data_IF_421688418522
#
_entry.id   IF_421688418522
#
_cell.length_a   1.000
_cell.length_b   1.000
_cell.length_c   1.000
_cell.angle_alpha   90.00
_cell.angle_beta   90.00
_cell.angle_gamma   90.00
#
_symmetry.space_group_name_H-M   'P 1'
#
loop_
_entity.id
_entity.type
_entity.pdbx_description
1 polymer ?
#
# COMPACT_ATOMS: atom_id res chain seq x y z
N UNK A 1 24.46 16.37 -4.78
CA UNK A 1 24.81 14.99 -5.13
C UNK A 1 23.81 14.31 -5.58
N UNK A 2 22.60 14.92 -6.00
CA UNK A 2 21.00 13.90 -6.63
C UNK A 2 20.93 14.70 -7.60
N UNK A 3 21.74 15.47 -8.30
CA UNK A 3 21.46 16.11 -9.88
C UNK A 3 22.38 15.54 -11.03
N UNK A 4 23.78 14.66 -10.58
CA UNK A 4 24.45 13.83 -11.23
C UNK A 4 24.07 12.69 -11.75
N UNK A 5 23.36 12.29 -11.48
CA UNK A 5 22.66 10.77 -11.83
C UNK A 5 21.36 10.91 -12.87
N UNK A 6 21.23 11.85 -12.76
CA UNK A 6 19.84 11.85 -14.14
C UNK A 6 20.24 11.92 -15.54
N UNK A 7 21.59 12.39 -15.49
CA UNK A 7 22.46 12.53 -17.20
C UNK A 7 22.32 11.40 -17.94
N UNK A 8 22.23 10.19 -17.16
CA UNK A 8 22.34 9.03 -17.26
C UNK A 8 21.32 7.91 -17.69
N UNK A 9 20.12 8.99 -17.43
CA UNK A 9 18.96 7.60 -17.96
C UNK A 9 17.91 8.71 -18.88
N UNK A 10 18.06 7.66 -19.95
CA UNK A 10 17.15 7.80 -21.33
C UNK A 10 15.72 8.68 -21.47
N UNK A 11 15.85 7.81 -20.07
CA UNK A 11 14.00 7.42 -19.90
C UNK A 11 13.70 7.88 -18.10
N UNK A 12 12.45 8.47 -17.62
CA UNK A 12 12.27 8.29 -16.36
C UNK A 12 11.66 7.04 -16.10
N UNK A 13 10.87 6.14 -16.98
CA UNK A 13 11.04 4.74 -16.82
C UNK A 13 11.64 3.63 -16.64
N UNK A 14 12.62 3.77 -16.80
CA UNK A 14 14.26 3.29 -16.69
C UNK A 14 15.04 3.17 -15.20
N UNK A 15 14.80 4.72 -14.92
CA UNK A 15 15.17 5.23 -13.71
C UNK A 15 14.20 4.29 -12.52
N UNK A 16 12.85 4.38 -12.76
CA UNK A 16 11.45 4.18 -11.75
C UNK A 16 12.03 2.46 -11.74
N UNK A 17 12.14 1.79 -12.38
CA UNK A 17 12.24 0.06 -12.85
C UNK A 17 13.55 -0.21 -11.70
N UNK A 18 14.62 0.73 -12.41
CA UNK A 18 15.67 0.62 -11.03
C UNK A 18 15.53 0.47 -9.80
N UNK A 19 14.75 1.51 -9.74
CA UNK A 19 14.90 1.54 -7.95
C UNK A 19 13.52 0.81 -7.60
N UNK A 20 12.48 0.22 -7.91
CA UNK A 20 11.77 -0.86 -7.49
C UNK A 20 12.60 -2.25 -7.73
N UNK A 21 13.48 -2.39 -8.36
CA UNK A 21 14.32 -3.92 -8.42
C UNK A 21 15.08 -3.69 -7.30
N UNK A 22 15.70 -2.33 -7.01
CA UNK A 22 16.70 -1.49 -5.52
C UNK A 22 15.93 -2.19 -4.56
N UNK A 23 14.41 -2.25 -4.38
CA UNK A 23 13.67 -2.06 -3.38
C UNK A 23 13.39 -3.47 -3.08
N UNK A 24 12.95 -4.41 -3.58
CA UNK A 24 12.72 -5.86 -3.77
C UNK A 24 14.07 -6.23 -3.16
N UNK A 25 15.54 -5.80 -3.40
CA UNK A 25 16.57 -6.55 -3.04
C UNK A 25 17.08 -6.34 -1.71
N UNK A 26 16.50 -4.71 -1.54
CA UNK A 26 16.63 -4.62 0.31
C UNK A 26 15.73 -5.14 0.59
N UNK A 27 14.48 -5.61 0.38
CA UNK A 27 13.38 -6.38 1.07
C UNK A 27 13.93 -8.02 1.26
N UNK A 28 14.27 -8.22 0.57
CA UNK A 28 15.13 -9.48 0.52
C UNK A 28 14.72 -10.28 -0.34
N UNK A 29 14.39 -9.94 -1.24
CA UNK A 29 13.08 -10.46 -2.61
C UNK A 29 13.63 -10.62 -3.78
N UNK A 30 14.18 -12.06 -4.50
CA UNK A 30 14.24 -11.95 -5.87
C UNK A 30 13.73 -11.40 -7.16
N UNK A 31 14.14 -10.31 -7.89
CA UNK A 31 13.57 -9.90 -8.65
C UNK A 31 13.27 -10.37 -9.76
N UNK A 32 11.79 -10.61 -9.98
CA UNK A 32 10.80 -11.61 -10.95
C UNK A 32 10.07 -10.60 -11.79
N UNK A 33 9.47 -10.64 -12.88
CA UNK A 33 9.06 -10.46 -13.77
C UNK A 33 7.45 -9.81 -12.68
N UNK A 34 6.72 -11.10 -12.42
CA UNK A 34 5.27 -10.72 -11.58
C UNK A 34 5.67 -9.89 -10.64
N UNK A 35 6.59 -9.80 -9.68
CA UNK A 35 7.14 -8.98 -8.27
C UNK A 35 7.11 -7.46 -8.98
N UNK A 36 8.02 -7.15 -10.18
CA UNK A 36 8.07 -5.55 -10.41
C UNK A 36 6.67 -5.34 -11.41
N UNK A 37 5.88 -6.02 -11.60
CA UNK A 37 4.62 -5.99 -12.55
C UNK A 37 3.71 -5.66 -11.22
N UNK A 38 3.63 -6.06 -10.22
CA UNK A 38 3.13 -5.69 -9.11
C UNK A 38 3.20 -4.72 -8.57
N UNK A 39 4.60 -4.48 -8.07
CA UNK A 39 5.19 -3.70 -7.13
C UNK A 39 5.21 -2.16 -8.25
N UNK A 40 5.14 -2.26 -9.39
CA UNK A 40 4.78 -0.65 -10.58
C UNK A 40 3.09 -0.51 -10.18
N UNK A 41 2.45 -1.48 -10.41
CA UNK A 41 1.22 -1.30 -9.85
C UNK A 41 1.15 -0.31 -8.89
N UNK A 42 1.52 -0.81 -7.66
CA UNK A 42 1.22 -0.37 -6.10
C UNK A 42 1.66 1.06 -6.27
N UNK A 43 2.87 0.85 -6.54
CA UNK A 43 3.67 2.46 -6.54
C UNK A 43 3.02 3.43 -7.64
N UNK A 44 2.45 2.87 -8.67
CA UNK A 44 1.58 4.07 -9.33
C UNK A 44 -0.17 4.40 -9.10
N UNK A 45 -0.32 3.98 -7.91
CA UNK A 45 -1.24 4.64 -7.12
C UNK A 45 -1.10 4.85 -5.76
N UNK A 46 0.04 4.57 -5.39
CA UNK A 46 0.72 5.32 -4.43
C UNK A 46 0.23 6.66 -3.69
N UNK A 47 -0.10 7.66 -4.70
CA UNK A 47 -0.66 9.15 -4.46
C UNK A 47 -1.93 9.49 -5.33
N UNK A 48 -2.76 8.39 -4.86
CA UNK A 48 -3.84 8.32 -5.37
C UNK A 48 -4.77 7.77 -4.57
N UNK A 49 -5.79 8.24 -4.28
CA UNK A 49 -7.02 7.82 -3.06
C UNK A 49 -7.46 6.31 -3.47
N UNK A 50 -6.82 5.25 -4.25
CA UNK A 50 -7.04 4.65 -4.86
C UNK A 50 -6.35 3.28 -3.90
N UNK A 51 -7.18 2.78 -2.96
CA UNK A 51 -6.79 1.14 -2.63
C UNK A 51 -7.28 0.07 -3.51
N UNK A 52 -6.56 -0.46 -3.55
CA UNK A 52 -6.50 -1.64 -4.62
C UNK A 52 -6.57 -3.75 -3.68
N UNK A 53 -7.59 -4.01 -4.31
CA UNK A 53 -7.50 -5.47 -3.67
C UNK A 53 -6.90 -6.16 -4.89
N UNK A 54 -6.48 -7.51 -4.27
CA UNK A 54 -5.66 -8.35 -5.09
C UNK A 54 -6.37 -8.77 -6.44
N UNK A 55 -7.53 -8.44 -6.73
CA UNK A 55 -8.38 -8.68 -8.10
C UNK A 55 -8.10 -7.67 -9.20
N UNK A 56 -8.13 -6.53 -8.17
CA UNK A 56 -7.74 -5.00 -9.25
C UNK A 56 -6.25 -5.16 -9.58
N UNK A 57 -5.63 -5.00 -9.02
CA UNK A 57 -3.82 -5.41 -9.21
C UNK A 57 -4.01 -6.87 -10.45
N UNK A 58 -4.91 -7.96 -10.64
CA UNK A 58 -5.08 -8.87 -11.91
C UNK A 58 -5.32 -8.06 -12.66
N UNK A 59 -6.72 -7.35 -12.47
CA UNK A 59 -6.97 -7.11 -13.94
C UNK A 59 -5.96 -5.83 -14.66
N UNK A 60 -5.72 -4.96 -13.40
CA UNK A 60 -4.49 -4.15 -13.66
C UNK A 60 -3.26 -4.70 -14.93
N UNK A 61 -3.04 -5.77 -14.24
CA UNK A 61 -1.88 -6.93 -14.93
C UNK A 61 -2.31 -7.35 -16.23
N UNK A 62 -3.35 -8.06 -16.04
CA UNK A 62 -4.56 -8.14 -17.77
C UNK A 62 -4.14 -7.15 -18.42
N UNK A 63 -5.16 -5.83 -18.20
CA UNK A 63 -5.08 -4.62 -18.98
C UNK A 63 -3.54 -4.58 -19.74
N UNK A 64 -2.39 -4.87 -18.62
CA UNK A 64 -1.11 -4.44 -19.35
C UNK A 64 -0.72 -5.63 -20.28
N UNK A 65 -1.43 -6.87 -20.42
CA UNK A 65 -0.95 -7.81 -21.71
C UNK A 65 -0.17 -8.76 -20.76
N UNK A 66 -0.11 -8.53 -19.24
CA UNK A 66 0.80 -9.47 -18.84
C UNK A 66 0.12 -10.71 -18.15
N UNK A 67 0.97 -11.83 -18.69
CA UNK A 67 0.46 -13.47 -18.11
C UNK A 67 0.65 -13.58 -16.44
N UNK A 68 0.25 -13.20 -16.21
CA UNK A 68 0.51 -13.02 -14.11
C UNK A 68 -0.98 -13.96 -13.68
N UNK A 69 -1.26 -14.59 -13.26
CA UNK A 69 -2.24 -15.27 -12.99
C UNK A 69 -2.91 -14.90 -11.16
N UNK A 70 -3.86 -14.75 -11.34
CA UNK A 70 -4.64 -13.97 -9.65
C UNK A 70 -3.58 -15.20 -8.73
N UNK A 71 -3.68 -16.07 -8.48
CA UNK A 71 -2.53 -17.00 -7.33
C UNK A 71 -1.36 -16.38 -7.55
N UNK A 72 -0.69 -16.33 -8.54
CA UNK A 72 0.67 -15.12 -8.21
C UNK A 72 0.11 -13.90 -7.71
N UNK A 73 -0.83 -13.15 -7.92
CA UNK A 73 -0.84 -12.14 -7.55
C UNK A 73 -1.08 -11.99 -5.71
N UNK A 74 -1.69 -13.12 -5.28
CA UNK A 74 -2.17 -13.45 -3.93
C UNK A 74 -0.76 -13.61 -3.55
N UNK A 75 0.14 -14.60 -3.75
CA UNK A 75 1.11 -14.83 -3.61
C UNK A 75 2.21 -14.01 -3.12
N UNK A 76 2.87 -12.95 -3.98
CA UNK A 76 3.69 -11.78 -4.34
C UNK A 76 3.08 -11.01 -3.26
N UNK A 77 1.70 -10.53 -3.06
CA UNK A 77 0.68 -9.71 -2.02
C UNK A 77 1.46 -10.37 -0.74
N UNK A 78 0.72 -11.30 -0.30
CA UNK A 78 1.49 -12.07 0.79
C UNK A 78 3.23 -11.49 0.88
N UNK A 79 4.27 -12.27 0.38
CA UNK A 79 5.58 -11.94 0.31
C UNK A 79 5.41 -10.76 0.71
N UNK A 80 5.53 -9.55 -0.07
CA UNK A 80 5.41 -7.90 0.00
C UNK A 80 5.28 -8.01 1.11
N UNK A 81 3.83 -8.13 2.26
CA UNK A 81 3.24 -8.06 3.22
C UNK A 81 4.32 -8.56 4.44
N UNK A 82 4.80 -10.06 4.39
CA UNK A 82 5.59 -10.48 5.12
C UNK A 82 6.97 -9.64 5.31
N UNK A 83 7.79 -9.20 3.86
CA UNK A 83 8.71 -8.09 3.65
C UNK A 83 8.84 -7.04 4.35
N UNK A 84 7.60 -6.66 4.76
CA UNK A 84 7.63 -4.94 4.98
C UNK A 84 6.89 -4.17 3.97
N UNK A 85 7.17 -4.24 2.46
CA UNK A 85 7.13 -3.60 1.46
C UNK A 85 5.67 -3.13 1.32
N UNK A 86 4.53 -3.66 1.68
CA UNK A 86 3.39 -3.65 1.39
C UNK A 86 2.83 -3.54 3.02
N UNK A 87 1.23 -2.72 3.13
CA UNK A 87 0.29 -3.03 4.12
C UNK A 87 -0.82 -3.59 3.32
N UNK A 88 -1.09 -4.35 4.44
CA UNK A 88 -2.96 -4.93 4.04
C UNK A 88 -3.71 -4.66 4.96
N UNK A 89 -4.84 -3.93 3.99
CA UNK A 89 -6.18 -3.24 4.92
C UNK A 89 -7.34 -4.24 5.08
N UNK A 90 -7.67 -4.96 6.15
CA UNK A 90 -9.04 -5.82 6.05
C UNK A 90 -10.35 -4.91 6.53
N UNK A 91 -11.01 -4.61 5.48
CA UNK A 91 -12.28 -3.69 6.10
C UNK A 91 -13.25 -4.56 6.06
N UNK A 92 -14.49 -4.16 6.96
CA UNK A 92 -15.72 -5.10 7.10
C UNK A 92 -16.13 -5.09 5.50
N UNK A 93 -17.07 -6.20 5.12
CA UNK A 93 -17.64 -6.08 3.96
C UNK A 93 -16.75 -7.70 2.91
N UNK A 94 -15.42 -7.82 3.93
CA UNK A 94 -14.33 -8.94 3.09
C UNK A 94 -13.40 -8.58 1.85
N UNK A 95 -13.35 -7.31 1.46
CA UNK A 95 -12.40 -6.89 1.08
C UNK A 95 -10.95 -6.72 1.63
N UNK A 96 -9.88 -7.05 1.54
CA UNK A 96 -8.40 -6.71 1.45
C UNK A 96 -7.97 -5.67 0.68
N UNK A 97 -7.13 -5.02 0.97
CA UNK A 97 -6.77 -4.29 -0.22
C UNK A 97 -5.79 -3.88 0.19
N UNK A 98 -4.24 -3.34 -0.33
CA UNK A 98 -3.09 -3.12 -0.60
C UNK A 98 -2.52 -1.97 -0.35
N UNK A 99 -1.23 -1.50 -0.01
CA UNK A 99 -1.33 -0.28 -0.57
C UNK A 99 0.59 -0.27 -0.31
N UNK A 100 1.81 -0.01 -0.71
CA UNK A 100 2.77 0.49 -0.69
C UNK A 100 3.10 0.96 1.12
N UNK A 101 4.01 0.55 1.61
CA UNK A 101 4.14 0.63 3.50
C UNK A 101 5.64 1.79 2.98
N UNK A 102 4.81 3.40 3.43
CA UNK A 102 5.71 4.64 3.61
C UNK A 102 6.36 4.88 4.70
N UNK A 103 5.70 3.90 5.78
CA UNK A 103 6.39 3.86 7.16
C UNK A 103 5.37 5.62 7.71
N UNK A 104 4.49 5.92 7.38
CA UNK A 104 3.90 6.82 7.76
C UNK A 104 2.55 5.85 8.21
N UNK A 105 2.41 6.32 9.82
CA UNK A 105 0.72 5.83 10.41
C UNK A 105 -0.48 6.91 9.75
N UNK A 106 -1.61 6.36 9.49
CA UNK A 106 -2.84 7.16 8.70
C UNK A 106 -3.95 6.21 9.03
N UNK A 107 -5.04 6.66 9.17
CA UNK A 107 -6.34 5.92 9.89
C UNK A 107 -7.00 6.00 8.15
N UNK A 108 -7.89 5.18 8.53
CA UNK A 108 -8.95 5.35 7.06
C UNK A 108 -10.60 5.45 7.46
N UNK A 109 -11.04 5.82 5.97
CA UNK A 109 -12.50 6.14 6.00
C UNK A 109 -13.42 5.67 5.36
N UNK A 110 -13.74 4.15 5.61
CA UNK A 110 -14.55 3.66 4.12
C UNK A 110 -16.43 4.05 4.16
N UNK A 111 -16.45 4.96 2.93
CA UNK A 111 -17.58 4.40 2.39
C UNK A 111 -18.66 3.40 2.50
N UNK A 112 -19.63 3.05 2.90
CA UNK A 112 -20.04 1.64 3.20
C UNK A 112 -21.07 1.42 1.83
N UNK A 113 -21.54 2.52 1.17
CA UNK A 113 -22.33 2.78 0.01
C UNK A 113 -21.81 2.65 -1.42
N UNK A 114 -20.38 3.44 -1.67
CA UNK A 114 -19.52 3.39 -2.13
C UNK A 114 -18.32 2.42 -2.58
N UNK A 115 -17.90 1.86 -1.45
CA UNK A 115 -16.65 1.24 -1.09
C UNK A 115 -15.43 1.95 -1.32
N UNK A 116 -15.55 3.17 -1.57
CA UNK A 116 -14.29 4.14 -1.29
C UNK A 116 -13.58 4.65 0.14
N UNK A 117 -12.58 4.29 0.00
CA UNK A 117 -11.48 4.62 1.28
C UNK A 117 -10.74 5.83 1.38
N UNK A 118 -10.82 6.81 1.91
CA UNK A 118 -9.95 8.04 2.49
C UNK A 118 -8.92 7.32 3.62
N UNK A 119 -8.02 8.19 3.59
CA UNK A 119 -7.09 8.35 4.09
C UNK A 119 -6.79 9.60 5.38
N UNK A 120 -7.04 9.89 6.32
CA UNK A 120 -6.98 10.53 7.31
C UNK A 120 -6.03 10.58 8.14
N UNK A 121 -5.35 11.52 9.10
CA UNK A 121 -3.98 11.90 10.03
C UNK A 121 -4.82 12.60 10.54
N UNK A 122 -5.00 12.39 12.34
CA UNK A 122 -5.46 13.71 13.18
C UNK A 122 -4.67 13.70 14.65
N UNK A 123 -4.06 14.17 15.09
CA UNK A 123 -3.15 14.23 15.99
C UNK A 123 -3.87 14.23 16.80
N UNK A 124 -4.86 14.88 17.58
CA UNK A 124 -6.12 14.34 18.47
C UNK A 124 -6.64 12.98 18.77
N UNK A 125 -6.73 12.88 17.99
CA UNK A 125 -7.20 11.17 17.96
C UNK A 125 -6.03 10.33 18.60
N UNK A 126 -4.70 10.62 17.80
CA UNK A 126 -3.76 10.26 18.22
C UNK A 126 -3.36 10.13 20.20
N UNK A 127 -3.70 12.00 20.49
CA UNK A 127 -3.35 11.76 21.39
C UNK A 127 -4.21 11.48 22.42
N UNK A 128 -5.50 11.15 22.48
CA UNK A 128 -6.36 10.86 22.78
C UNK A 128 -5.89 9.10 23.27
N UNK A 129 -5.74 8.11 21.82
CA UNK A 129 -5.46 6.74 22.14
C UNK A 129 -4.32 6.78 23.26
N UNK A 130 -3.14 7.53 23.01
CA UNK A 130 -2.21 7.66 23.93
C UNK A 130 -2.80 8.02 25.28
N UNK A 131 -3.32 8.53 25.77
CA UNK A 131 -3.84 8.74 26.80
C UNK A 131 -5.01 7.75 27.58
N UNK A 132 -5.73 7.05 26.79
CA UNK A 132 -6.32 6.09 27.04
C UNK A 132 -5.82 4.92 27.73
N UNK A 133 -4.32 4.65 26.60
CA UNK A 133 -3.48 3.84 27.09
C UNK A 133 -2.94 3.56 28.24
N UNK A 134 -2.49 4.95 28.38
CA UNK A 134 -1.37 5.11 29.94
C UNK A 134 -2.61 5.21 31.08
N UNK A 135 -4.03 5.33 31.15
CA UNK A 135 -4.70 5.27 32.00
C UNK A 135 -4.98 4.05 32.60
N UNK A 136 -4.81 3.41 31.78
CA UNK A 136 -5.11 1.42 31.92
C UNK A 136 -3.36 1.01 32.49
N UNK A 137 -2.50 2.04 32.39
CA UNK A 137 -1.16 1.60 32.71
C UNK A 137 -0.41 0.81 31.36
N UNK A 138 -1.14 1.26 30.18
CA UNK A 138 -0.14 0.29 29.28
C UNK A 138 0.37 1.58 27.98
N UNK A 139 1.21 1.46 27.77
CA UNK A 139 2.03 1.98 26.11
C UNK A 139 1.54 1.68 25.02
N UNK A 140 1.02 2.48 23.82
CA UNK A 140 0.28 2.42 22.94
C UNK A 140 1.41 2.04 22.02
N UNK A 141 1.50 0.94 21.46
CA UNK A 141 2.96 0.30 20.44
C UNK A 141 2.12 0.66 18.97
N UNK A 142 0.98 0.67 18.83
CA UNK A 142 -0.11 0.36 17.56
C UNK A 142 -1.09 0.24 17.83
N UNK A 143 -1.82 0.95 16.62
CA UNK A 143 -3.48 1.18 16.80
C UNK A 143 -3.92 0.48 15.03
N UNK A 144 -5.12 0.86 15.01
CA UNK A 144 -5.66 0.21 13.39
C UNK A 144 -7.28 1.51 14.04
N UNK A 145 -7.31 2.35 13.26
CA UNK A 145 -8.33 2.78 13.18
C UNK A 145 -9.53 2.96 11.63
N UNK A 146 -10.64 2.35 11.50
CA UNK A 146 -11.26 2.49 10.31
C UNK A 146 -12.92 2.93 10.94
N UNK A 147 -13.26 3.96 10.43
CA UNK A 147 -14.52 4.77 10.44
C UNK A 147 -15.29 4.23 9.23
N UNK A 148 -16.44 3.78 9.18
CA UNK A 148 -17.28 3.51 8.36
C UNK A 148 -18.73 4.31 8.07
N UNK A 149 -18.43 5.22 7.22
CA UNK A 149 -19.18 6.22 6.52
C UNK A 149 -20.26 6.20 5.73
N UNK A 150 -21.40 6.66 5.67
CA UNK A 150 -22.10 7.19 4.33
C UNK A 150 -22.46 8.89 3.70
N UNK A 151 -22.39 9.25 2.53
CA UNK A 151 -22.40 10.28 1.85
C UNK A 151 -23.53 11.28 3.05
N UNK A 152 -23.05 12.43 3.32
CA UNK A 152 -24.04 13.13 4.08
C UNK A 152 -25.13 14.01 2.86
N UNK A 153 -26.60 13.58 3.18
CA UNK A 153 -27.27 13.97 1.99
C UNK A 153 -28.22 15.57 2.54
#
# INVERSE_FOLDING_TARGET
MHLIILECFENVGDWLKMEQRQELKKAGLKVTLPRLKILEILVKTQNSDMHLSAEDIYKETLGAGEDIGLATVYRVLTQFESAGLVVRHNFEGGHSVFEINEGTHHDHMVCVETGNVIEFTNDEIERLQKEIAAKHNYELIDHSLVLYVKPIK
#
